data_IF_079597267287
#
_entry.id   IF_079597267287
#
_cell.length_a   1.000
_cell.length_b   1.000
_cell.length_c   1.000
_cell.angle_alpha   90.00
_cell.angle_beta   90.00
_cell.angle_gamma   90.00
#
_symmetry.space_group_name_H-M   'P 1'
#
loop_
_entity.id
_entity.type
_entity.pdbx_description
1 polymer ?
2 non-polymer ?
3 non-polymer ?
4 non-polymer ?
5 water ?
#
# COMPACT_ATOMS: atom_id res chain seq x y z
N UNK A 2 15.54 22.03 -14.43
CA UNK A 2 15.35 23.33 -13.81
C UNK A 2 14.06 23.36 -12.98
N UNK A 3 13.15 22.44 -13.28
CA UNK A 3 11.88 22.38 -12.56
C UNK A 3 12.13 22.26 -11.06
N UNK A 4 11.51 23.15 -10.29
CA UNK A 4 11.66 23.17 -8.85
C UNK A 4 10.55 22.33 -8.22
N UNK A 5 10.93 21.28 -7.51
CA UNK A 5 9.98 20.39 -6.89
C UNK A 5 9.87 20.68 -5.39
N UNK A 6 8.62 20.68 -4.90
CA UNK A 6 8.37 21.15 -3.54
C UNK A 6 9.12 20.32 -2.51
N UNK A 7 9.22 19.01 -2.72
CA UNK A 7 9.73 18.10 -1.69
C UNK A 7 11.05 17.45 -2.07
N UNK A 8 11.69 17.89 -3.15
CA UNK A 8 12.93 17.28 -3.61
C UNK A 8 14.03 18.31 -3.66
N UNK A 9 15.07 18.08 -2.85
CA UNK A 9 16.28 18.89 -2.89
C UNK A 9 17.14 18.52 -4.09
N UNK A 10 17.78 19.52 -4.67
CA UNK A 10 18.67 19.34 -5.81
C UNK A 10 20.10 19.70 -5.42
N UNK A 11 21.06 18.92 -5.93
CA UNK A 11 22.48 19.23 -5.85
C UNK A 11 23.06 19.16 -4.45
N UNK A 12 22.36 18.56 -3.50
CA UNK A 12 22.92 18.29 -2.18
C UNK A 12 23.12 16.79 -2.00
N UNK A 13 24.22 16.42 -1.37
CA UNK A 13 24.56 15.01 -1.20
C UNK A 13 23.68 14.42 -0.10
N UNK A 14 22.77 13.51 -0.43
CA UNK A 14 21.90 12.97 0.62
C UNK A 14 22.67 12.37 1.79
N UNK A 15 23.88 11.88 1.54
CA UNK A 15 24.65 11.20 2.57
C UNK A 15 25.40 12.18 3.46
N UNK A 16 25.33 13.47 3.17
CA UNK A 16 25.72 14.48 4.16
C UNK A 16 24.69 14.57 5.29
N UNK A 17 23.48 14.05 5.09
CA UNK A 17 22.42 14.13 6.09
C UNK A 17 21.94 12.79 6.58
N UNK A 18 21.99 11.75 5.75
CA UNK A 18 21.48 10.42 6.08
C UNK A 18 22.59 9.40 5.86
N UNK A 19 22.89 8.62 6.89
CA UNK A 19 23.92 7.60 6.81
C UNK A 19 23.27 6.25 6.53
N UNK A 20 23.69 5.60 5.44
CA UNK A 20 23.25 4.23 5.19
C UNK A 20 23.86 3.34 6.26
N UNK A 21 23.03 2.58 6.97
CA UNK A 21 23.48 1.69 8.02
C UNK A 21 23.08 0.25 7.78
N UNK A 22 22.48 -0.05 6.64
CA UNK A 22 22.09 -1.41 6.36
C UNK A 22 21.22 -1.44 5.12
N UNK A 23 20.76 -2.65 4.81
CA UNK A 23 19.93 -2.89 3.64
C UNK A 23 18.61 -3.49 4.11
N UNK A 24 17.52 -3.06 3.48
CA UNK A 24 16.20 -3.57 3.83
C UNK A 24 15.68 -4.58 2.82
N UNK A 25 16.16 -4.54 1.58
CA UNK A 25 15.77 -5.51 0.59
C UNK A 25 15.96 -4.93 -0.80
N UNK A 26 15.46 -5.67 -1.78
CA UNK A 26 15.55 -5.31 -3.18
C UNK A 26 14.15 -5.24 -3.77
N UNK A 27 14.05 -4.70 -4.97
CA UNK A 27 12.76 -4.57 -5.63
C UNK A 27 12.90 -3.96 -7.00
N UNK A 28 11.74 -3.61 -7.57
CA UNK A 28 11.71 -3.05 -8.91
C UNK A 28 12.54 -1.78 -9.01
N UNK A 29 12.61 -1.01 -7.94
CA UNK A 29 13.33 0.27 -7.94
C UNK A 29 14.76 0.14 -7.39
N UNK A 30 15.33 -1.06 -7.43
CA UNK A 30 16.68 -1.27 -6.91
C UNK A 30 16.66 -1.55 -5.42
N UNK A 31 17.86 -1.54 -4.84
CA UNK A 31 18.03 -1.81 -3.42
C UNK A 31 17.43 -0.68 -2.57
N UNK A 32 16.88 -1.07 -1.42
CA UNK A 32 16.33 -0.13 -0.44
C UNK A 32 17.17 -0.24 0.83
N UNK A 33 17.68 0.88 1.28
CA UNK A 33 18.59 0.91 2.42
C UNK A 33 17.87 1.28 3.69
N UNK A 34 18.46 0.89 4.81
CA UNK A 34 18.15 1.46 6.10
C UNK A 34 19.10 2.61 6.36
N UNK A 35 18.52 3.79 6.64
CA UNK A 35 19.32 4.98 6.81
C UNK A 35 19.02 5.60 8.18
N UNK A 36 19.97 6.41 8.64
CA UNK A 36 19.86 7.09 9.92
C UNK A 36 20.26 8.54 9.74
N UNK A 37 19.38 9.44 10.15
CA UNK A 37 19.69 10.86 10.07
C UNK A 37 20.88 11.18 10.94
N UNK A 38 21.86 11.88 10.37
CA UNK A 38 23.10 12.14 11.11
C UNK A 38 22.87 13.11 12.26
N UNK A 39 21.92 14.03 12.14
CA UNK A 39 21.68 15.01 13.21
C UNK A 39 20.66 14.52 14.22
N UNK A 40 19.57 13.89 13.77
CA UNK A 40 18.45 13.56 14.64
C UNK A 40 18.40 12.08 15.02
N UNK A 41 19.16 11.22 14.35
CA UNK A 41 19.15 9.78 14.58
C UNK A 41 17.85 9.11 14.17
N UNK A 42 16.94 9.84 13.52
CA UNK A 42 15.72 9.22 12.98
C UNK A 42 16.09 8.19 11.92
N UNK A 43 15.40 7.06 11.94
CA UNK A 43 15.62 5.98 10.98
C UNK A 43 14.68 6.11 9.78
N UNK A 44 15.13 5.58 8.65
CA UNK A 44 14.38 5.73 7.40
C UNK A 44 14.69 4.57 6.48
N UNK A 45 13.70 4.20 5.68
CA UNK A 45 13.94 3.42 4.49
C UNK A 45 14.34 4.38 3.38
N UNK A 46 15.37 4.03 2.65
CA UNK A 46 15.89 4.92 1.60
C UNK A 46 15.80 4.18 0.28
N UNK A 47 14.90 4.63 -0.59
CA UNK A 47 14.92 4.22 -1.99
C UNK A 47 15.95 5.06 -2.71
N UNK A 48 16.74 4.42 -3.56
CA UNK A 48 17.75 5.12 -4.35
C UNK A 48 17.53 4.67 -5.80
N UNK A 49 17.02 5.57 -6.62
CA UNK A 49 16.48 5.24 -7.93
C UNK A 49 17.35 5.88 -8.98
N UNK A 50 18.02 5.06 -9.80
CA UNK A 50 18.78 5.59 -10.93
C UNK A 50 17.84 6.31 -11.90
N UNK A 51 18.03 7.61 -12.06
CA UNK A 51 17.21 8.40 -12.96
C UNK A 51 18.16 9.23 -13.79
N UNK A 52 18.19 8.96 -15.10
CA UNK A 52 19.14 9.58 -16.00
C UNK A 52 18.66 10.92 -16.55
N UNK A 53 17.36 11.06 -16.77
CA UNK A 53 16.81 12.22 -17.46
C UNK A 53 15.80 12.95 -16.58
N UNK A 54 15.58 14.22 -16.93
CA UNK A 54 14.53 15.00 -16.29
C UNK A 54 13.17 14.36 -16.45
N UNK A 55 12.96 13.61 -17.55
CA UNK A 55 11.69 12.94 -17.76
C UNK A 55 11.48 11.81 -16.76
N UNK A 56 12.53 11.01 -16.52
CA UNK A 56 12.41 9.94 -15.53
C UNK A 56 12.10 10.52 -14.15
N UNK A 57 12.77 11.61 -13.79
CA UNK A 57 12.53 12.21 -12.49
C UNK A 57 11.06 12.54 -12.31
N UNK A 58 10.44 13.14 -13.32
CA UNK A 58 9.03 13.51 -13.22
C UNK A 58 8.16 12.28 -12.96
N UNK A 59 8.50 11.14 -13.57
CA UNK A 59 7.71 9.93 -13.39
C UNK A 59 7.80 9.42 -11.96
N UNK A 60 9.02 9.39 -11.39
CA UNK A 60 9.17 8.92 -10.02
C UNK A 60 8.60 9.90 -9.02
N UNK A 61 8.40 11.15 -9.42
CA UNK A 61 7.89 12.17 -8.50
C UNK A 61 6.48 11.88 -8.03
N UNK A 62 5.71 11.10 -8.77
CA UNK A 62 4.34 10.81 -8.38
C UNK A 62 4.31 10.19 -6.98
N UNK A 63 5.24 9.26 -6.72
CA UNK A 63 5.27 8.60 -5.40
C UNK A 63 5.56 9.62 -4.32
N UNK A 64 6.51 10.53 -4.59
CA UNK A 64 6.86 11.54 -3.60
C UNK A 64 5.69 12.45 -3.32
N UNK A 65 4.99 12.90 -4.37
CA UNK A 65 3.82 13.75 -4.17
C UNK A 65 2.78 13.02 -3.33
N UNK A 66 2.52 11.76 -3.65
CA UNK A 66 1.52 11.00 -2.89
C UNK A 66 1.91 10.90 -1.43
N UNK A 67 3.14 10.47 -1.16
CA UNK A 67 3.58 10.36 0.23
C UNK A 67 3.53 11.71 0.94
N UNK A 68 3.96 12.77 0.25
CA UNK A 68 3.94 14.09 0.89
C UNK A 68 2.53 14.55 1.18
N UNK A 69 1.55 14.15 0.35
CA UNK A 69 0.21 14.70 0.55
C UNK A 69 -0.59 13.91 1.59
N UNK A 70 -0.22 12.67 1.85
CA UNK A 70 -0.96 11.85 2.80
C UNK A 70 -0.54 12.20 4.23
N UNK A 71 -1.50 12.19 5.12
CA UNK A 71 -1.28 12.41 6.53
C UNK A 71 -2.26 11.50 7.28
N UNK A 72 -1.88 10.24 7.43
CA UNK A 72 -2.73 9.23 8.05
C UNK A 72 -1.83 8.30 8.85
N UNK A 73 -2.25 7.90 10.05
CA UNK A 73 -1.34 7.12 10.91
C UNK A 73 -0.99 5.75 10.38
N UNK A 74 -1.74 5.19 9.42
CA UNK A 74 -1.47 3.88 8.86
C UNK A 74 -0.85 3.96 7.47
N UNK A 75 -0.26 5.09 7.12
CA UNK A 75 0.45 5.27 5.85
C UNK A 75 1.83 5.87 6.15
N UNK A 76 2.89 5.26 5.62
CA UNK A 76 4.23 5.76 5.87
C UNK A 76 4.35 7.19 5.37
N UNK A 77 5.11 8.00 6.10
CA UNK A 77 5.29 9.41 5.71
C UNK A 77 6.63 9.64 5.01
N UNK A 78 6.66 10.66 4.15
CA UNK A 78 7.88 11.14 3.54
C UNK A 78 8.71 11.89 4.56
N UNK A 79 9.97 11.49 4.70
CA UNK A 79 10.92 12.22 5.56
C UNK A 79 11.82 13.16 4.81
N UNK A 80 12.28 12.81 3.63
CA UNK A 80 13.19 13.64 2.86
C UNK A 80 13.23 13.11 1.44
N UNK A 81 13.79 13.92 0.54
CA UNK A 81 14.00 13.45 -0.82
C UNK A 81 15.08 14.31 -1.47
N UNK A 82 15.89 13.68 -2.31
CA UNK A 82 17.02 14.34 -2.94
C UNK A 82 17.18 13.84 -4.37
N UNK A 83 17.64 14.73 -5.25
CA UNK A 83 18.09 14.34 -6.58
C UNK A 83 19.58 14.71 -6.67
N UNK A 84 20.44 13.70 -6.80
CA UNK A 84 21.87 13.90 -6.67
C UNK A 84 22.62 12.84 -7.47
N UNK A 85 23.56 13.29 -8.31
CA UNK A 85 24.36 12.39 -9.15
C UNK A 85 23.49 11.34 -9.84
N UNK A 86 22.44 11.83 -10.51
CA UNK A 86 21.52 10.99 -11.30
C UNK A 86 20.85 9.90 -10.48
N UNK A 87 20.65 10.15 -9.19
CA UNK A 87 19.84 9.25 -8.38
C UNK A 87 18.78 10.04 -7.64
N UNK A 88 17.58 9.51 -7.62
CA UNK A 88 16.50 10.04 -6.80
C UNK A 88 16.46 9.25 -5.50
N UNK A 89 16.70 9.95 -4.40
CA UNK A 89 16.64 9.38 -3.07
C UNK A 89 15.30 9.75 -2.46
N UNK A 90 14.60 8.74 -1.94
CA UNK A 90 13.36 8.93 -1.21
C UNK A 90 13.54 8.33 0.17
N UNK A 91 13.45 9.19 1.18
CA UNK A 91 13.62 8.79 2.56
C UNK A 91 12.23 8.71 3.17
N UNK A 92 11.88 7.50 3.65
CA UNK A 92 10.53 7.16 4.05
C UNK A 92 10.55 6.64 5.47
N UNK A 93 9.48 6.94 6.20
CA UNK A 93 9.32 6.50 7.59
C UNK A 93 9.63 5.02 7.76
N UNK A 94 10.47 4.71 8.75
CA UNK A 94 10.89 3.34 9.00
C UNK A 94 9.94 2.65 9.99
N UNK A 95 9.60 1.41 9.68
CA UNK A 95 8.77 0.57 10.55
C UNK A 95 9.59 -0.65 10.97
N UNK A 96 10.01 -0.67 12.24
CA UNK A 96 11.02 -1.64 12.64
C UNK A 96 10.48 -3.07 12.74
N UNK A 97 9.16 -3.26 12.72
CA UNK A 97 8.60 -4.59 12.78
C UNK A 97 8.71 -5.37 11.47
N UNK A 98 9.01 -4.72 10.39
CA UNK A 98 9.21 -5.38 9.13
C UNK A 98 7.90 -5.69 8.42
N UNK A 99 8.04 -6.28 7.26
CA UNK A 99 6.87 -6.55 6.43
C UNK A 99 6.18 -7.81 6.90
N UNK A 100 4.87 -7.85 6.67
CA UNK A 100 4.05 -8.95 7.20
C UNK A 100 4.45 -10.26 6.55
N UNK A 101 4.72 -10.26 5.24
CA UNK A 101 5.09 -11.55 4.63
C UNK A 101 6.42 -12.06 5.15
N UNK A 102 7.34 -11.17 5.46
CA UNK A 102 8.62 -11.58 6.03
C UNK A 102 8.44 -12.20 7.40
N UNK A 103 7.49 -11.68 8.18
CA UNK A 103 7.22 -12.25 9.49
C UNK A 103 6.69 -13.66 9.35
N UNK A 104 5.71 -13.88 8.47
CA UNK A 104 5.18 -15.22 8.28
C UNK A 104 6.26 -16.20 7.79
N UNK A 105 7.16 -15.73 6.93
CA UNK A 105 8.25 -16.61 6.48
C UNK A 105 9.24 -16.88 7.60
N UNK A 106 9.57 -15.86 8.39
CA UNK A 106 10.50 -16.07 9.51
C UNK A 106 9.92 -17.07 10.52
N UNK A 107 8.64 -16.95 10.86
CA UNK A 107 8.02 -17.85 11.82
C UNK A 107 7.52 -19.12 11.17
N UNK A 108 7.50 -19.18 9.84
CA UNK A 108 7.01 -20.34 9.09
C UNK A 108 5.57 -20.70 9.47
N UNK A 109 4.73 -19.69 9.64
CA UNK A 109 3.32 -19.93 9.86
C UNK A 109 2.53 -18.69 9.49
N UNK A 110 1.27 -18.84 9.16
CA UNK A 110 0.45 -17.67 8.82
C UNK A 110 0.01 -16.93 10.09
N UNK A 111 -0.66 -15.81 9.88
CA UNK A 111 -1.28 -15.09 10.98
C UNK A 111 -2.52 -15.83 11.45
N UNK A 112 -2.85 -15.67 12.73
CA UNK A 112 -4.15 -16.12 13.22
C UNK A 112 -5.25 -15.16 12.82
N UNK A 113 -6.49 -15.61 12.95
CA UNK A 113 -7.58 -14.71 12.58
C UNK A 113 -7.58 -13.44 13.44
N UNK A 114 -7.31 -13.55 14.74
CA UNK A 114 -7.29 -12.34 15.55
C UNK A 114 -6.23 -11.36 15.06
N UNK A 115 -5.11 -11.87 14.59
CA UNK A 115 -4.06 -11.01 14.04
C UNK A 115 -4.47 -10.41 12.70
N UNK A 116 -5.07 -11.23 11.85
CA UNK A 116 -5.55 -10.75 10.56
C UNK A 116 -6.58 -9.65 10.74
N UNK A 117 -7.47 -9.79 11.74
CA UNK A 117 -8.50 -8.80 11.96
C UNK A 117 -7.89 -7.45 12.24
N UNK A 118 -6.83 -7.38 13.05
CA UNK A 118 -6.19 -6.09 13.31
C UNK A 118 -5.58 -5.53 12.03
N UNK A 119 -4.82 -6.34 11.32
CA UNK A 119 -4.16 -5.87 10.09
C UNK A 119 -5.21 -5.39 9.09
N UNK A 120 -6.31 -6.14 8.97
CA UNK A 120 -7.38 -5.80 8.04
C UNK A 120 -8.00 -4.46 8.40
N UNK A 121 -8.38 -4.27 9.67
CA UNK A 121 -8.99 -3.00 10.09
C UNK A 121 -8.05 -1.83 9.75
N UNK A 122 -6.78 -1.93 10.15
CA UNK A 122 -5.90 -0.78 10.00
C UNK A 122 -5.57 -0.56 8.53
N UNK A 123 -5.43 -1.64 7.78
CA UNK A 123 -5.16 -1.49 6.34
C UNK A 123 -6.37 -0.86 5.64
N UNK A 124 -7.56 -1.30 6.03
CA UNK A 124 -8.76 -0.71 5.50
C UNK A 124 -8.86 0.76 5.83
N UNK A 125 -8.47 1.15 7.04
CA UNK A 125 -8.48 2.56 7.40
C UNK A 125 -7.57 3.33 6.44
N UNK A 126 -6.38 2.78 6.15
CA UNK A 126 -5.44 3.43 5.25
C UNK A 126 -6.01 3.50 3.83
N UNK A 127 -6.55 2.41 3.34
CA UNK A 127 -7.10 2.37 1.99
C UNK A 127 -8.27 3.33 1.85
N UNK A 128 -9.14 3.37 2.85
CA UNK A 128 -10.27 4.29 2.79
C UNK A 128 -9.79 5.73 2.69
N UNK A 129 -8.77 6.09 3.46
CA UNK A 129 -8.20 7.44 3.35
C UNK A 129 -7.68 7.71 1.93
N UNK A 130 -6.94 6.76 1.38
CA UNK A 130 -6.43 6.92 0.01
C UNK A 130 -7.57 7.15 -0.98
N UNK A 131 -8.60 6.28 -0.92
CA UNK A 131 -9.67 6.40 -1.89
C UNK A 131 -10.44 7.71 -1.70
N UNK A 132 -10.61 8.14 -0.44
CA UNK A 132 -11.26 9.41 -0.20
C UNK A 132 -10.47 10.54 -0.88
N UNK A 133 -9.15 10.39 -0.98
CA UNK A 133 -8.31 11.38 -1.62
C UNK A 133 -7.97 10.99 -3.07
N UNK A 134 -8.76 10.09 -3.66
CA UNK A 134 -8.62 9.74 -5.08
C UNK A 134 -7.24 9.20 -5.41
N UNK A 135 -6.67 8.46 -4.49
CA UNK A 135 -5.44 7.72 -4.69
C UNK A 135 -5.75 6.23 -4.73
N UNK A 136 -5.12 5.52 -5.66
CA UNK A 136 -5.18 4.07 -5.73
C UNK A 136 -3.79 3.51 -5.44
N UNK A 137 -3.71 2.60 -4.44
CA UNK A 137 -2.40 2.08 -4.08
C UNK A 137 -1.76 1.26 -5.19
N UNK A 138 -2.51 0.31 -5.75
CA UNK A 138 -2.24 -0.48 -6.91
C UNK A 138 -1.22 -1.60 -6.66
N UNK A 139 -0.72 -1.78 -5.44
CA UNK A 139 0.19 -2.89 -5.19
C UNK A 139 0.02 -3.42 -3.78
N UNK A 140 -1.22 -3.57 -3.35
CA UNK A 140 -1.46 -4.07 -2.01
C UNK A 140 -1.15 -5.55 -1.97
N UNK A 141 -0.43 -5.96 -0.91
CA UNK A 141 0.00 -7.34 -0.68
C UNK A 141 0.62 -7.30 0.71
N UNK A 142 0.82 -8.48 1.32
CA UNK A 142 1.33 -8.52 2.70
C UNK A 142 2.77 -7.99 2.73
N UNK A 143 3.50 -8.07 1.62
CA UNK A 143 4.83 -7.50 1.52
C UNK A 143 4.91 -5.98 1.62
N UNK A 144 3.80 -5.30 1.42
CA UNK A 144 3.68 -3.85 1.47
C UNK A 144 2.95 -3.36 2.69
N UNK A 145 2.72 -4.24 3.66
CA UNK A 145 2.20 -3.88 4.97
C UNK A 145 3.30 -4.09 5.98
N UNK A 146 3.58 -3.06 6.76
CA UNK A 146 4.67 -3.03 7.73
C UNK A 146 4.14 -2.98 9.15
N UNK A 147 4.78 -3.72 10.05
CA UNK A 147 4.50 -3.69 11.49
C UNK A 147 5.31 -2.58 12.15
N UNK A 148 4.66 -1.83 13.05
CA UNK A 148 5.41 -0.98 13.97
C UNK A 148 5.73 -1.74 15.24
N UNK A 149 6.67 -1.21 16.02
CA UNK A 149 7.03 -1.86 17.28
C UNK A 149 5.92 -1.76 18.31
N UNK A 150 4.98 -0.85 18.11
CA UNK A 150 3.83 -0.69 19.02
C UNK A 150 2.67 -1.59 18.66
N UNK A 151 2.78 -2.36 17.59
CA UNK A 151 1.74 -3.30 17.22
C UNK A 151 0.73 -2.78 16.23
N UNK A 152 1.02 -1.68 15.55
CA UNK A 152 0.20 -1.20 14.47
C UNK A 152 0.83 -1.58 13.12
N UNK A 153 0.15 -1.24 12.06
CA UNK A 153 0.71 -1.41 10.72
C UNK A 153 0.73 -0.07 10.00
N UNK A 154 1.59 -0.01 9.01
CA UNK A 154 1.56 1.04 8.01
C UNK A 154 1.60 0.43 6.62
N UNK A 155 0.85 1.03 5.71
CA UNK A 155 0.88 0.70 4.29
C UNK A 155 2.10 1.41 3.69
N UNK A 156 2.84 0.67 2.87
CA UNK A 156 4.06 1.15 2.24
C UNK A 156 4.09 0.86 0.77
N UNK A 157 5.22 1.26 0.17
CA UNK A 157 5.55 1.18 -1.24
C UNK A 157 4.47 1.69 -2.18
N UNK A 158 4.44 3.02 -2.32
CA UNK A 158 3.57 3.72 -3.25
C UNK A 158 4.21 3.89 -4.61
N UNK A 159 5.14 2.99 -4.95
CA UNK A 159 5.90 3.17 -6.17
C UNK A 159 5.11 3.10 -7.44
N UNK A 160 3.96 2.41 -7.42
CA UNK A 160 3.12 2.37 -8.61
C UNK A 160 1.72 2.92 -8.33
N UNK A 161 1.57 3.61 -7.21
CA UNK A 161 0.30 4.26 -6.87
C UNK A 161 0.03 5.45 -7.79
N UNK A 162 -1.25 5.81 -7.88
CA UNK A 162 -1.68 6.85 -8.81
C UNK A 162 -2.71 7.74 -8.16
N UNK A 163 -2.60 9.02 -8.43
CA UNK A 163 -3.68 9.99 -8.26
C UNK A 163 -4.56 9.79 -9.49
N UNK A 164 -5.67 9.08 -9.30
CA UNK A 164 -6.38 8.54 -10.45
C UNK A 164 -6.98 9.58 -11.34
N UNK A 165 -7.22 10.79 -10.84
CA UNK A 165 -7.78 11.85 -11.68
C UNK A 165 -6.72 12.67 -12.40
N UNK A 166 -5.45 12.40 -12.15
CA UNK A 166 -4.36 13.17 -12.75
C UNK A 166 -3.89 12.49 -14.04
N UNK A 173 -6.04 24.20 -22.69
CA UNK A 173 -6.16 25.13 -21.56
C UNK A 173 -7.46 25.95 -21.71
N UNK A 174 -7.89 26.18 -22.94
CA UNK A 174 -9.14 26.88 -23.15
C UNK A 174 -10.31 25.98 -22.79
N UNK A 175 -11.46 26.60 -22.54
CA UNK A 175 -12.67 25.87 -22.17
C UNK A 175 -13.63 25.73 -23.35
N UNK A 176 -13.83 26.80 -24.08
CA UNK A 176 -14.75 26.79 -25.21
C UNK A 176 -16.13 27.32 -24.83
N UNK A 177 -17.06 27.28 -25.80
CA UNK A 177 -18.46 27.58 -25.49
C UNK A 177 -19.09 26.43 -24.71
N UNK A 178 -19.77 26.68 -23.59
CA UNK A 178 -20.11 25.58 -22.66
C UNK A 178 -21.50 24.99 -22.85
N UNK A 179 -22.28 25.50 -23.79
CA UNK A 179 -23.72 25.19 -23.79
C UNK A 179 -24.01 23.70 -23.93
N UNK A 180 -23.11 22.92 -24.51
CA UNK A 180 -23.38 21.51 -24.83
C UNK A 180 -22.76 20.57 -23.82
N UNK A 181 -22.03 21.09 -22.81
CA UNK A 181 -21.37 20.22 -21.84
C UNK A 181 -22.35 19.54 -20.88
N UNK A 182 -22.10 18.25 -20.63
CA UNK A 182 -22.89 17.48 -19.69
C UNK A 182 -22.63 17.95 -18.24
N UNK A 183 -23.59 17.72 -17.35
CA UNK A 183 -23.40 18.18 -15.95
C UNK A 183 -22.21 17.54 -15.29
N UNK A 184 -21.94 16.27 -15.58
CA UNK A 184 -20.85 15.57 -14.96
C UNK A 184 -19.52 16.05 -15.50
N UNK A 185 -19.51 16.64 -16.68
CA UNK A 185 -18.31 17.30 -17.21
C UNK A 185 -18.06 18.60 -16.48
N UNK A 186 -19.11 19.43 -16.35
CA UNK A 186 -18.99 20.68 -15.59
C UNK A 186 -18.53 20.39 -14.18
N UNK A 187 -19.15 19.38 -13.53
CA UNK A 187 -18.83 19.08 -12.15
C UNK A 187 -17.60 18.22 -11.95
N UNK A 188 -16.89 17.87 -12.99
CA UNK A 188 -15.69 17.05 -12.94
C UNK A 188 -15.94 15.73 -12.19
N UNK A 189 -17.05 15.07 -12.54
CA UNK A 189 -17.32 13.73 -12.05
C UNK A 189 -17.10 12.78 -13.22
N UNK A 190 -15.85 12.52 -13.53
CA UNK A 190 -15.46 11.65 -14.64
C UNK A 190 -15.52 10.19 -14.14
N UNK A 191 -15.31 9.24 -15.07
CA UNK A 191 -15.33 7.83 -14.65
C UNK A 191 -14.22 7.57 -13.63
N UNK A 192 -13.13 8.33 -13.71
CA UNK A 192 -11.99 8.16 -12.80
C UNK A 192 -12.26 8.72 -11.42
N UNK A 193 -13.28 9.54 -11.29
CA UNK A 193 -13.73 10.04 -10.00
C UNK A 193 -14.67 9.09 -9.29
N UNK A 194 -15.21 8.09 -10.00
CA UNK A 194 -16.20 7.19 -9.47
C UNK A 194 -15.54 6.03 -8.70
N UNK A 195 -16.33 5.26 -7.95
CA UNK A 195 -15.74 4.21 -7.10
C UNK A 195 -15.01 3.10 -7.88
N UNK A 196 -15.35 2.91 -9.15
CA UNK A 196 -14.98 1.71 -9.89
C UNK A 196 -13.48 1.37 -9.80
N UNK A 197 -12.62 2.29 -10.18
CA UNK A 197 -11.19 1.98 -10.28
C UNK A 197 -10.58 1.71 -8.90
N UNK A 198 -11.06 2.40 -7.88
CA UNK A 198 -10.50 2.25 -6.54
C UNK A 198 -10.79 0.85 -6.01
N UNK A 199 -11.87 0.22 -6.46
CA UNK A 199 -12.23 -1.13 -6.02
C UNK A 199 -11.21 -2.19 -6.41
N UNK A 200 -10.29 -1.89 -7.34
CA UNK A 200 -9.23 -2.84 -7.61
C UNK A 200 -8.44 -3.10 -6.33
N UNK A 201 -8.24 -2.06 -5.52
CA UNK A 201 -7.49 -2.19 -4.27
C UNK A 201 -8.27 -3.09 -3.30
N UNK A 202 -9.61 -3.03 -3.33
CA UNK A 202 -10.44 -3.84 -2.46
C UNK A 202 -10.24 -5.31 -2.80
N UNK A 203 -10.21 -5.65 -4.10
CA UNK A 203 -9.90 -7.02 -4.46
C UNK A 203 -8.54 -7.43 -3.90
N UNK A 204 -7.51 -6.61 -4.13
CA UNK A 204 -6.18 -6.92 -3.61
C UNK A 204 -6.18 -7.10 -2.08
N UNK A 205 -6.97 -6.31 -1.36
CA UNK A 205 -7.12 -6.53 0.07
C UNK A 205 -7.60 -7.96 0.34
N UNK A 206 -8.60 -8.43 -0.39
CA UNK A 206 -9.10 -9.77 -0.15
C UNK A 206 -8.04 -10.82 -0.40
N UNK A 207 -7.24 -10.66 -1.49
CA UNK A 207 -6.15 -11.62 -1.74
C UNK A 207 -5.14 -11.57 -0.60
N UNK A 208 -4.86 -10.37 -0.12
CA UNK A 208 -3.89 -10.18 0.95
C UNK A 208 -4.37 -10.83 2.23
N UNK A 209 -5.67 -10.86 2.44
CA UNK A 209 -6.19 -11.52 3.64
C UNK A 209 -5.99 -13.03 3.56
N UNK A 210 -6.26 -13.62 2.40
CA UNK A 210 -5.98 -15.05 2.21
C UNK A 210 -4.49 -15.34 2.33
N UNK A 211 -3.65 -14.45 1.76
CA UNK A 211 -2.22 -14.59 1.90
C UNK A 211 -1.78 -14.64 3.36
N UNK A 212 -2.36 -13.79 4.20
CA UNK A 212 -2.02 -13.79 5.62
C UNK A 212 -2.60 -14.98 6.34
N UNK A 213 -3.67 -15.55 5.85
CA UNK A 213 -4.27 -16.73 6.39
C UNK A 213 -3.56 -18.00 6.00
N UNK A 214 -2.82 -17.99 4.89
CA UNK A 214 -2.29 -19.22 4.30
C UNK A 214 -0.83 -19.08 3.88
N UNK A 215 -0.19 -17.96 4.21
CA UNK A 215 1.20 -17.61 3.92
C UNK A 215 1.39 -17.23 2.46
N UNK A 216 0.79 -17.97 1.57
CA UNK A 216 0.88 -17.71 0.13
C UNK A 216 -0.46 -17.26 -0.42
N UNK A 217 -0.47 -16.40 -1.45
CA UNK A 217 -1.72 -16.01 -2.10
C UNK A 217 -2.29 -17.14 -2.93
N UNK A 218 -3.57 -17.08 -3.28
CA UNK A 218 -4.11 -18.06 -4.24
C UNK A 218 -3.33 -18.10 -5.56
N UNK A 219 -3.19 -19.31 -6.11
CA UNK A 219 -2.53 -19.59 -7.37
C UNK A 219 -1.02 -19.47 -7.29
N UNK A 220 -0.47 -19.43 -6.08
CA UNK A 220 0.97 -19.25 -5.91
C UNK A 220 1.77 -20.36 -6.57
N UNK A 221 1.16 -21.50 -6.81
CA UNK A 221 1.86 -22.61 -7.46
C UNK A 221 1.89 -22.50 -8.98
N UNK A 222 1.14 -21.58 -9.56
CA UNK A 222 1.08 -21.46 -11.00
C UNK A 222 2.12 -20.49 -11.53
N UNK A 223 2.54 -20.74 -12.77
CA UNK A 223 3.30 -19.79 -13.58
C UNK A 223 2.56 -18.47 -13.66
N UNK A 224 3.26 -17.33 -13.61
CA UNK A 224 2.55 -16.04 -13.58
C UNK A 224 1.63 -15.80 -14.77
N UNK A 225 2.02 -16.20 -15.98
CA UNK A 225 1.09 -16.04 -17.09
C UNK A 225 -0.19 -16.86 -16.90
N UNK A 226 -0.06 -18.09 -16.38
CA UNK A 226 -1.22 -18.91 -16.07
C UNK A 226 -2.05 -18.29 -14.95
N UNK A 227 -1.40 -17.61 -14.00
CA UNK A 227 -2.15 -16.94 -12.94
C UNK A 227 -3.09 -15.89 -13.54
N UNK A 228 -2.60 -15.09 -14.51
CA UNK A 228 -3.48 -14.09 -15.12
C UNK A 228 -4.69 -14.74 -15.78
N UNK A 229 -4.51 -15.87 -16.46
CA UNK A 229 -5.65 -16.55 -17.06
C UNK A 229 -6.61 -17.01 -15.97
N UNK A 230 -6.07 -17.56 -14.87
CA UNK A 230 -6.94 -18.07 -13.79
C UNK A 230 -7.75 -16.94 -13.18
N UNK A 231 -7.10 -15.83 -12.89
CA UNK A 231 -7.80 -14.69 -12.29
C UNK A 231 -8.97 -14.28 -13.19
N UNK A 232 -8.72 -14.24 -14.50
CA UNK A 232 -9.79 -13.77 -15.38
C UNK A 232 -10.94 -14.77 -15.45
N UNK A 233 -10.63 -16.04 -15.50
CA UNK A 233 -11.59 -17.08 -15.85
C UNK A 233 -12.24 -17.74 -14.64
N UNK A 234 -11.54 -17.84 -13.52
CA UNK A 234 -12.01 -18.63 -12.39
C UNK A 234 -12.98 -17.84 -11.52
N UNK A 235 -13.79 -18.59 -10.75
CA UNK A 235 -14.48 -17.98 -9.64
C UNK A 235 -13.47 -17.40 -8.64
N UNK A 236 -13.87 -16.40 -7.87
CA UNK A 236 -12.93 -15.78 -6.94
C UNK A 236 -12.45 -16.78 -5.91
N UNK A 237 -11.25 -16.59 -5.37
CA UNK A 237 -10.72 -17.55 -4.40
C UNK A 237 -11.41 -17.47 -3.06
N UNK A 238 -11.35 -18.59 -2.40
CA UNK A 238 -11.85 -18.73 -1.02
C UNK A 238 -10.75 -19.34 -0.16
N UNK A 239 -10.97 -19.35 1.18
CA UNK A 239 -10.00 -19.97 2.05
C UNK A 239 -10.01 -21.48 1.84
N UNK A 240 -8.83 -22.08 1.93
CA UNK A 240 -8.67 -23.49 1.64
C UNK A 240 -9.29 -24.38 2.71
N UNK A 241 -9.25 -23.93 3.96
CA UNK A 241 -9.83 -24.68 5.10
C UNK A 241 -10.90 -23.81 5.74
N UNK A 242 -12.07 -23.70 5.11
CA UNK A 242 -13.03 -22.68 5.51
C UNK A 242 -13.58 -22.89 6.93
N UNK A 243 -13.52 -24.09 7.41
CA UNK A 243 -14.08 -24.43 8.75
C UNK A 243 -13.19 -23.98 9.89
N UNK A 244 -11.98 -23.57 9.61
CA UNK A 244 -11.02 -23.05 10.58
C UNK A 244 -11.22 -21.55 10.82
N UNK A 245 -12.09 -20.91 10.10
CA UNK A 245 -12.22 -19.47 10.06
C UNK A 245 -13.66 -19.06 10.30
N UNK A 246 -13.84 -17.86 10.83
CA UNK A 246 -15.18 -17.40 11.20
C UNK A 246 -16.00 -17.02 9.96
N UNK A 247 -17.33 -17.10 10.13
CA UNK A 247 -18.25 -16.62 9.13
C UNK A 247 -18.04 -15.15 8.85
N UNK A 248 -17.68 -14.35 9.88
CA UNK A 248 -17.40 -12.94 9.61
C UNK A 248 -16.23 -12.78 8.63
N UNK A 249 -15.12 -13.50 8.87
CA UNK A 249 -13.95 -13.41 7.99
C UNK A 249 -14.32 -13.86 6.59
N UNK A 250 -14.99 -15.01 6.47
CA UNK A 250 -15.33 -15.51 5.13
C UNK A 250 -16.28 -14.57 4.40
N UNK A 251 -17.17 -13.92 5.14
CA UNK A 251 -18.12 -13.00 4.51
C UNK A 251 -17.42 -11.72 4.05
N UNK A 252 -16.52 -11.19 4.88
CA UNK A 252 -15.76 -10.01 4.48
C UNK A 252 -15.01 -10.31 3.19
N UNK A 253 -14.39 -11.49 3.11
CA UNK A 253 -13.69 -11.87 1.88
C UNK A 253 -14.63 -11.90 0.69
N UNK A 254 -15.85 -12.42 0.87
CA UNK A 254 -16.79 -12.47 -0.25
C UNK A 254 -17.11 -11.07 -0.78
N UNK A 255 -17.12 -10.07 0.09
CA UNK A 255 -17.44 -8.72 -0.34
C UNK A 255 -16.27 -8.04 -1.04
N UNK A 256 -15.05 -8.53 -0.80
CA UNK A 256 -13.86 -8.06 -1.50
C UNK A 256 -13.65 -8.82 -2.80
N UNK A 257 -13.77 -10.15 -2.73
CA UNK A 257 -13.42 -11.04 -3.82
C UNK A 257 -14.66 -11.35 -4.67
N UNK A 258 -15.14 -10.28 -5.26
CA UNK A 258 -16.37 -10.19 -6.01
C UNK A 258 -15.97 -9.71 -7.40
N UNK A 259 -16.22 -10.55 -8.42
CA UNK A 259 -15.76 -10.20 -9.77
C UNK A 259 -16.62 -9.12 -10.38
N UNK A 260 -17.89 -9.02 -9.98
CA UNK A 260 -18.71 -7.93 -10.48
C UNK A 260 -18.35 -6.67 -9.73
N UNK A 261 -17.70 -5.72 -10.44
CA UNK A 261 -17.09 -4.59 -9.74
C UNK A 261 -18.18 -3.75 -9.03
N UNK A 262 -19.32 -3.54 -9.68
CA UNK A 262 -20.34 -2.73 -9.02
C UNK A 262 -20.84 -3.38 -7.72
N UNK A 263 -20.87 -4.72 -7.66
CA UNK A 263 -21.29 -5.39 -6.45
C UNK A 263 -20.20 -5.44 -5.38
N UNK A 264 -18.96 -5.43 -5.79
CA UNK A 264 -17.86 -5.43 -4.82
C UNK A 264 -17.99 -4.21 -3.92
N UNK A 265 -17.70 -4.38 -2.63
CA UNK A 265 -17.90 -3.31 -1.68
C UNK A 265 -16.79 -2.26 -1.79
N UNK A 266 -17.16 -1.00 -1.55
CA UNK A 266 -16.20 0.06 -1.33
C UNK A 266 -15.55 -0.06 0.03
N UNK A 267 -14.43 0.64 0.23
CA UNK A 267 -13.90 0.66 1.60
C UNK A 267 -14.88 1.23 2.64
N UNK A 268 -15.68 2.21 2.23
CA UNK A 268 -16.65 2.78 3.15
C UNK A 268 -17.65 1.71 3.60
N UNK A 269 -18.09 0.85 2.67
CA UNK A 269 -18.97 -0.26 3.03
C UNK A 269 -18.31 -1.29 3.91
N UNK A 270 -17.05 -1.64 3.61
CA UNK A 270 -16.32 -2.64 4.38
C UNK A 270 -16.09 -2.16 5.79
N UNK A 271 -15.95 -0.85 6.01
CA UNK A 271 -15.71 -0.35 7.36
C UNK A 271 -16.93 -0.61 8.25
N UNK A 272 -18.08 -0.94 7.66
CA UNK A 272 -19.30 -1.25 8.43
C UNK A 272 -19.45 -2.73 8.70
N UNK A 273 -18.56 -3.51 8.22
CA UNK A 273 -18.65 -4.98 8.31
C UNK A 273 -18.20 -5.49 9.68
N UNK A 274 -18.93 -6.43 10.29
CA UNK A 274 -18.55 -6.89 11.63
C UNK A 274 -17.15 -7.47 11.75
N UNK A 275 -16.51 -7.91 10.66
CA UNK A 275 -15.17 -8.46 10.80
C UNK A 275 -14.18 -7.40 11.29
N UNK A 276 -14.42 -6.12 10.97
CA UNK A 276 -13.44 -5.08 11.29
C UNK A 276 -13.97 -4.18 12.42
N UNK A 277 -14.93 -4.67 13.18
CA UNK A 277 -15.28 -4.07 14.47
C UNK A 277 -14.30 -4.62 15.49
N UNK A 278 -13.28 -3.83 15.78
CA UNK A 278 -12.16 -4.24 16.64
C UNK A 278 -11.48 -2.95 17.06
N UNK A 279 -11.11 -2.87 18.32
CA UNK A 279 -10.54 -1.64 18.87
C UNK A 279 -9.25 -1.89 19.67
N UNK A 280 -8.64 -3.07 19.54
CA UNK A 280 -7.39 -3.38 20.19
C UNK A 280 -6.42 -3.98 19.19
N UNK A 281 -5.15 -3.55 19.28
CA UNK A 281 -4.10 -4.16 18.47
C UNK A 281 -3.35 -5.21 19.25
N UNK A 282 -3.89 -5.63 20.41
CA UNK A 282 -3.15 -6.57 21.25
C UNK A 282 -2.72 -7.83 20.53
N UNK A 283 -3.48 -8.42 19.60
CA UNK A 283 -2.96 -9.62 18.90
C UNK A 283 -1.63 -9.37 18.20
N UNK A 284 -1.43 -8.14 17.71
CA UNK A 284 -0.17 -7.83 17.02
C UNK A 284 0.91 -7.49 18.02
N UNK A 285 0.54 -6.82 19.13
CA UNK A 285 1.53 -6.65 20.20
C UNK A 285 2.03 -8.00 20.71
N UNK A 286 1.14 -8.99 20.80
CA UNK A 286 1.55 -10.33 21.23
C UNK A 286 2.46 -10.96 20.18
N UNK A 287 2.12 -10.80 18.90
CA UNK A 287 2.91 -11.36 17.80
C UNK A 287 4.35 -10.85 17.84
N UNK A 288 4.52 -9.53 17.98
CA UNK A 288 5.87 -8.99 17.97
C UNK A 288 6.57 -9.11 19.32
N UNK A 289 5.83 -9.29 20.42
CA UNK A 289 6.47 -9.45 21.72
C UNK A 289 7.14 -10.82 21.84
N UNK A 290 6.45 -11.89 21.41
CA UNK A 290 7.03 -13.22 21.45
C UNK A 290 8.19 -13.35 20.47
N UNK A 291 8.10 -12.67 19.32
CA UNK A 291 9.17 -12.74 18.33
C UNK A 291 10.47 -12.15 18.88
N UNK A 292 10.37 -11.16 19.77
CA UNK A 292 11.57 -10.58 20.37
C UNK A 292 12.21 -11.52 21.40
N UNK A 293 11.44 -12.45 21.96
CA UNK A 293 11.98 -13.41 22.92
C UNK A 293 12.90 -14.40 22.22
#
# INVERSE_FOLDING_TARGET
>A
SMKQYEHVTRDLNPEDFWEIIGELGDGAFGKVYKAQNKETSVLAAAKVIDTKSEEELEDYMVEIDILASCDHPNIVKLLDAFYYENNLWILIEFCAGGAVDAVMLELERPLTESQIQVVCKQTLDALNYLHDNKIIHRDLKAGNILFTLDGDIKLADFGVSAKNTRTIQRRDSFIGTPYWMAPEVVMCETSKDRPYDYKADVWSLGITLIEMAEIEPPHHELNPMRVLLKIAKSEPPTLAQPSRWSSNFKDFLKKCLEKNVDARWTTSQLLQHPFVTVDSNKPIRELIAEAKAEVTEEVEDGKE
#
